data_IF_758302940521
#
_entry.id   IF_758302940521
#
_cell.length_a   1.000
_cell.length_b   1.000
_cell.length_c   1.000
_cell.angle_alpha   90.00
_cell.angle_beta   90.00
_cell.angle_gamma   90.00
#
_symmetry.space_group_name_H-M   'P 1'
#
loop_
_entity.id
_entity.type
_entity.pdbx_description
1 polymer ?
#
# COMPACT_ATOMS: atom_id res chain seq x y z
N UNK A 1 18.55 -45.60 54.68
CA UNK A 1 17.82 -45.84 55.27
C UNK A 1 16.43 -45.81 55.27
N UNK A 2 15.72 -47.11 54.14
CA UNK A 2 14.52 -47.60 54.14
C UNK A 2 13.30 -46.98 55.43
N UNK A 3 11.89 -46.82 54.92
CA UNK A 3 10.97 -46.94 53.99
C UNK A 3 9.62 -46.10 54.44
N UNK A 4 9.36 -46.09 53.42
CA UNK A 4 7.61 -46.42 53.03
C UNK A 4 6.44 -46.09 53.79
N UNK A 5 5.39 -45.63 53.17
CA UNK A 5 4.32 -46.61 52.53
C UNK A 5 3.10 -45.73 52.35
N UNK A 6 2.44 -45.54 50.85
CA UNK A 6 1.47 -45.96 50.64
C UNK A 6 -0.19 -45.79 51.61
N UNK A 7 -1.18 -45.55 51.19
CA UNK A 7 -2.74 -45.81 50.62
C UNK A 7 -3.00 -45.08 49.93
N UNK A 8 -3.93 -45.70 48.91
CA UNK A 8 -5.36 -45.57 48.22
C UNK A 8 -6.12 -44.82 49.22
N UNK A 9 -6.91 -43.93 48.64
CA UNK A 9 -8.59 -44.43 48.80
C UNK A 9 -9.58 -44.07 47.85
N UNK A 10 -10.63 -44.93 46.92
CA UNK A 10 -11.21 -44.43 46.16
C UNK A 10 -12.36 -43.93 46.89
N UNK A 11 -12.86 -42.76 45.40
CA UNK A 11 -14.34 -42.64 46.45
C UNK A 11 -15.04 -41.47 44.95
N UNK A 12 -16.08 -42.63 44.04
CA UNK A 12 -16.96 -42.27 42.49
C UNK A 12 -17.49 -41.46 43.48
N UNK A 13 -18.05 -40.41 43.19
CA UNK A 13 -19.62 -39.97 43.11
C UNK A 13 -19.91 -38.98 41.88
N UNK A 14 -21.13 -39.89 41.40
CA UNK A 14 -22.02 -39.59 39.86
C UNK A 14 -22.72 -38.65 40.52
N UNK A 15 -22.72 -37.29 39.57
CA UNK A 15 -23.74 -36.28 39.91
C UNK A 15 -24.20 -35.52 38.64
N UNK A 16 -24.75 -35.99 38.39
CA UNK A 16 -25.48 -35.04 37.02
C UNK A 16 -25.93 -33.63 37.46
N UNK A 17 -25.39 -32.29 36.93
CA UNK A 17 -26.68 -31.37 36.59
C UNK A 17 -26.62 -30.74 35.78
N UNK A 18 -27.82 -30.41 35.45
CA UNK A 18 -28.41 -29.41 34.45
C UNK A 18 -27.81 -28.61 33.87
N UNK A 19 -27.97 -28.36 32.76
CA UNK A 19 -27.52 -27.47 31.62
C UNK A 19 -28.46 -26.13 31.89
N UNK A 20 -27.95 -24.88 32.14
CA UNK A 20 -28.60 -23.63 32.31
C UNK A 20 -27.91 -22.25 31.33
N UNK A 21 -28.96 -22.49 30.08
CA UNK A 21 -27.69 -21.78 28.90
C UNK A 21 -27.99 -19.90 29.83
N UNK A 22 -27.07 -19.47 30.24
CA UNK A 22 -27.29 -18.16 29.88
C UNK A 22 -26.30 -17.38 28.83
N UNK A 23 -27.00 -17.17 27.62
CA UNK A 23 -26.81 -16.24 26.67
C UNK A 23 -26.23 -15.12 27.19
N UNK A 24 -24.89 -14.77 27.14
CA UNK A 24 -24.31 -13.29 27.56
C UNK A 24 -23.83 -13.04 26.09
N UNK A 25 -24.42 -12.00 25.49
CA UNK A 25 -23.70 -11.32 24.29
C UNK A 25 -22.79 -11.19 23.97
N UNK A 26 -21.79 -11.68 23.51
CA UNK A 26 -20.17 -11.20 23.03
C UNK A 26 -20.76 -10.07 22.17
N UNK A 27 -20.55 -8.94 22.11
CA UNK A 27 -20.09 -7.99 21.46
C UNK A 27 -18.91 -8.18 20.64
N UNK A 28 -19.37 -8.63 19.28
CA UNK A 28 -18.32 -8.90 18.17
C UNK A 28 -17.56 -7.74 18.28
N UNK A 29 -16.65 -7.24 18.49
CA UNK A 29 -15.91 -5.69 18.45
C UNK A 29 -15.69 -5.87 16.95
N UNK A 30 -16.25 -5.76 15.86
CA UNK A 30 -16.26 -5.87 14.66
C UNK A 30 -14.44 -5.55 13.87
N UNK A 31 -14.09 -6.15 13.63
CA UNK A 31 -12.69 -5.62 12.80
C UNK A 31 -12.72 -5.30 12.18
N UNK A 32 -12.92 -3.93 11.92
CA UNK A 32 -12.61 -2.88 11.25
C UNK A 32 -11.40 -2.30 10.59
N UNK A 33 -10.61 -2.67 11.47
CA UNK A 33 -8.70 -2.25 11.19
C UNK A 33 -8.45 -3.28 10.42
N UNK A 34 -9.16 -4.79 10.43
CA UNK A 34 -8.36 -5.54 9.43
C UNK A 34 -8.17 -5.16 8.10
N UNK A 35 -9.35 -5.01 7.58
CA UNK A 35 -9.91 -4.57 5.96
C UNK A 35 -9.03 -3.41 5.62
N UNK A 36 -8.78 -2.34 6.15
CA UNK A 36 -7.83 -1.45 5.36
C UNK A 36 -6.23 -2.25 4.74
N UNK A 37 -5.55 -3.01 5.60
CA UNK A 37 -4.90 -3.78 4.83
C UNK A 37 -4.85 -4.25 3.80
N UNK A 38 -5.72 -5.30 3.43
CA UNK A 38 -6.18 -6.24 1.78
C UNK A 38 -6.70 -5.61 1.17
N UNK A 39 -7.01 -3.81 1.22
CA UNK A 39 -7.74 -3.03 0.00
C UNK A 39 -6.86 -3.36 -1.75
N UNK A 40 -5.13 -3.59 -1.28
CA UNK A 40 -4.47 -3.29 -2.51
C UNK A 40 -4.09 -4.45 -2.46
N UNK A 41 -3.92 -5.30 -3.19
CA UNK A 41 -3.05 -6.36 -3.51
C UNK A 41 -1.81 -6.68 -3.32
N UNK A 42 -1.04 -5.29 -3.94
CA UNK A 42 0.31 -5.24 -4.34
C UNK A 42 0.79 -4.11 -3.38
N UNK A 43 0.21 -3.22 -2.51
CA UNK A 43 1.11 -2.30 -1.97
C UNK A 43 1.00 -2.73 -0.36
N UNK A 44 1.49 -3.94 -0.11
CA UNK A 44 1.10 -4.87 1.56
C UNK A 44 1.95 -3.80 2.53
N UNK A 45 1.47 -3.33 3.65
CA UNK A 45 2.21 -2.63 4.28
C UNK A 45 2.48 -4.03 5.50
N UNK A 46 3.87 -4.41 6.00
CA UNK A 46 3.97 -5.00 6.92
C UNK A 46 4.42 -4.62 8.50
N UNK A 47 4.69 -3.17 8.46
CA UNK A 47 4.54 -2.58 10.03
C UNK A 47 5.00 -1.07 9.35
N UNK A 48 4.48 -0.22 10.94
CA UNK A 48 5.06 1.29 10.63
C UNK A 48 6.68 1.72 10.67
N UNK A 49 7.14 2.42 10.50
CA UNK A 49 8.08 2.61 10.45
C UNK A 49 8.53 3.77 11.96
N UNK A 50 8.90 3.71 12.81
CA UNK A 50 9.13 4.35 13.94
C UNK A 50 10.72 5.23 14.12
N UNK A 51 10.34 6.20 14.94
CA UNK A 51 11.79 6.32 14.94
C UNK A 51 12.74 7.66 14.27
N UNK A 52 11.87 7.48 12.90
CA UNK A 52 12.59 8.42 11.57
C UNK A 52 11.87 8.92 11.08
N UNK A 53 12.33 9.32 9.75
CA UNK A 53 11.39 9.74 8.91
C UNK A 53 11.40 8.84 7.62
N UNK A 54 9.92 8.16 7.09
CA UNK A 54 9.58 7.26 6.16
C UNK A 54 10.14 7.74 4.71
N UNK A 55 10.88 7.15 4.10
CA UNK A 55 11.90 7.71 2.70
C UNK A 55 11.00 6.78 1.26
N UNK A 56 10.08 7.88 0.53
CA UNK A 56 9.19 7.24 -0.12
C UNK A 56 10.00 7.43 -1.62
N UNK A 57 10.02 6.46 -2.52
CA UNK A 57 10.06 6.39 -3.80
C UNK A 57 9.78 6.23 -4.54
N UNK A 58 9.31 7.24 -5.68
CA UNK A 58 8.86 7.14 -6.89
C UNK A 58 9.57 7.09 -8.39
N UNK A 59 8.81 6.23 -9.03
CA UNK A 59 9.39 5.88 -10.65
C UNK A 59 9.02 7.02 -11.62
N UNK A 60 7.41 7.57 -11.70
CA UNK A 60 7.79 8.74 -12.53
C UNK A 60 7.14 9.73 -11.85
N UNK A 61 7.59 11.10 -12.63
CA UNK A 61 7.02 12.55 -12.07
C UNK A 61 5.66 12.71 -11.50
N UNK A 62 4.59 12.47 -12.40
CA UNK A 62 3.30 12.75 -12.09
C UNK A 62 2.81 11.95 -10.60
N UNK A 63 3.28 10.49 -10.45
CA UNK A 63 3.32 10.17 -9.45
C UNK A 63 3.83 10.26 -8.13
N UNK A 64 5.24 11.15 -8.84
CA UNK A 64 5.82 11.66 -7.32
C UNK A 64 5.13 13.12 -6.80
N UNK A 65 4.28 13.55 -7.79
CA UNK A 65 3.99 14.98 -7.51
C UNK A 65 2.57 14.56 -6.71
N UNK A 66 2.06 13.60 -6.79
CA UNK A 66 1.04 13.24 -6.28
C UNK A 66 1.47 12.72 -4.43
N UNK A 67 2.42 12.41 -4.52
CA UNK A 67 2.93 11.45 -3.11
C UNK A 67 2.92 12.85 -2.57
N UNK A 68 3.94 14.07 -3.27
CA UNK A 68 4.59 14.86 -2.17
C UNK A 68 3.06 16.08 -2.34
N UNK A 69 2.27 16.12 -2.48
CA UNK A 69 1.06 16.67 -2.20
C UNK A 69 0.01 16.18 -1.27
N UNK A 70 0.19 14.47 -1.28
CA UNK A 70 -0.39 14.19 0.07
C UNK A 70 0.68 13.95 1.17
N UNK A 71 1.91 14.20 1.04
CA UNK A 71 2.69 13.86 2.61
C UNK A 71 2.88 15.53 2.85
N UNK A 72 2.95 16.38 2.15
CA UNK A 72 2.73 17.74 2.37
C UNK A 72 3.93 18.10 2.68
N UNK A 73 3.87 18.75 4.01
CA UNK A 73 5.07 19.45 4.86
C UNK A 73 5.60 18.38 6.59
N UNK A 74 4.88 17.18 6.50
CA UNK A 74 4.77 15.57 7.49
C UNK A 74 6.51 15.66 7.92
N UNK A 75 7.31 16.27 7.11
CA UNK A 75 8.85 15.48 6.86
C UNK A 75 9.10 14.11 6.02
N UNK A 76 8.29 13.64 5.56
CA UNK A 76 8.68 12.53 4.61
C UNK A 76 9.31 12.66 3.87
N UNK A 77 10.43 11.91 3.28
CA UNK A 77 11.25 12.32 2.05
C UNK A 77 10.86 11.01 0.77
N UNK A 78 10.60 12.06 0.05
CA UNK A 78 10.21 11.75 -1.64
C UNK A 78 11.48 11.81 -2.23
N UNK A 79 11.75 11.11 -3.08
CA UNK A 79 12.87 10.86 -4.05
C UNK A 79 12.15 10.62 -5.67
N UNK A 80 11.80 11.29 -6.81
CA UNK A 80 12.05 10.93 -7.67
C UNK A 80 13.03 10.43 -8.58
N UNK A 81 12.67 9.09 -8.84
CA UNK A 81 13.80 8.58 -10.26
C UNK A 81 13.65 8.79 -11.37
N UNK A 82 12.66 8.97 -12.08
CA UNK A 82 12.75 9.63 -12.96
C UNK A 82 12.41 11.11 -13.24
N UNK A 83 13.38 11.41 -13.73
CA UNK A 83 13.58 13.19 -13.53
C UNK A 83 11.85 13.93 -14.70
N UNK A 84 11.39 15.19 -14.37
CA UNK A 84 10.57 15.89 -14.77
C UNK A 84 11.03 16.33 -16.51
N UNK A 85 9.74 15.87 -17.24
CA UNK A 85 10.26 15.94 -18.75
C UNK A 85 10.73 14.73 -19.55
N UNK A 86 11.25 13.66 -18.47
CA UNK A 86 11.86 12.92 -19.16
C UNK A 86 10.85 11.28 -19.58
N UNK A 87 10.94 10.81 -20.20
CA UNK A 87 10.21 9.85 -21.29
C UNK A 87 10.37 8.42 -20.25
N UNK A 88 9.30 8.22 -19.77
CA UNK A 88 9.38 6.83 -18.56
C UNK A 88 9.27 5.92 -19.25
N UNK A 89 9.25 5.36 -20.61
CA UNK A 89 8.93 4.21 -21.25
C UNK A 89 10.13 3.76 -21.55
N UNK A 90 11.16 4.83 -22.19
CA UNK A 90 12.46 4.49 -21.93
C UNK A 90 13.77 5.05 -21.00
N UNK A 91 13.06 5.40 -19.90
CA UNK A 91 14.14 5.67 -19.25
C UNK A 91 15.00 4.45 -18.65
N UNK A 92 16.47 4.61 -18.66
CA UNK A 92 17.34 3.53 -18.04
C UNK A 92 17.64 4.17 -16.51
N UNK A 93 17.73 3.75 -15.16
CA UNK A 93 17.95 4.56 -14.27
C UNK A 93 19.53 4.08 -14.16
N UNK A 94 20.21 4.88 -13.74
CA UNK A 94 21.75 4.92 -13.57
C UNK A 94 21.86 4.16 -12.25
N UNK A 95 22.90 3.47 -12.01
CA UNK A 95 23.35 2.38 -10.96
C UNK A 95 23.39 3.34 -9.63
N UNK A 96 23.57 4.18 -9.37
CA UNK A 96 23.37 4.97 -8.60
C UNK A 96 21.74 5.05 -7.76
N UNK A 97 20.60 4.80 -8.49
CA UNK A 97 19.51 4.76 -8.41
C UNK A 97 19.28 3.22 -7.38
N UNK A 98 20.28 2.01 -7.51
CA UNK A 98 20.05 1.27 -6.67
C UNK A 98 20.34 1.57 -5.08
N UNK A 99 20.98 2.18 -4.49
CA UNK A 99 21.35 2.64 -3.63
C UNK A 99 20.19 3.72 -2.63
N UNK A 100 19.25 4.39 -3.98
CA UNK A 100 17.96 5.08 -3.27
C UNK A 100 16.75 3.83 -3.05
N UNK A 101 17.00 2.87 -3.77
CA UNK A 101 16.23 2.01 -3.64
C UNK A 101 16.08 0.85 -2.34
N UNK A 102 17.84 0.86 -1.81
CA UNK A 102 17.92 -0.12 -1.11
C UNK A 102 17.25 0.67 0.41
N UNK A 103 17.68 1.97 0.39
CA UNK A 103 16.90 2.90 1.36
C UNK A 103 15.34 3.10 1.93
N UNK A 104 14.17 2.33 0.44
CA UNK A 104 13.38 2.92 0.48
C UNK A 104 12.29 2.34 1.52
N UNK A 105 11.89 2.89 2.01
CA UNK A 105 10.67 1.81 2.84
C UNK A 105 9.40 1.89 2.11
N UNK A 106 8.88 3.01 0.66
CA UNK A 106 8.10 2.10 -0.48
C UNK A 106 8.17 2.63 -1.09
N UNK A 107 8.42 1.85 -2.41
CA UNK A 107 8.49 2.61 -4.25
C UNK A 107 7.07 2.30 -4.63
N UNK A 108 7.12 3.53 -5.02
CA UNK A 108 5.49 3.96 -5.55
C UNK A 108 5.77 3.86 -7.46
N UNK A 109 5.23 2.85 -8.36
CA UNK A 109 5.43 2.79 -9.46
C UNK A 109 3.96 2.73 -10.23
N UNK A 110 3.86 3.19 -11.59
CA UNK A 110 2.95 3.13 -12.01
C UNK A 110 2.44 1.64 -12.22
N UNK A 111 3.49 0.82 -12.88
CA UNK A 111 2.82 -0.67 -13.08
C UNK A 111 2.34 -0.67 -15.03
N UNK A 112 1.67 -1.48 -14.99
CA UNK A 112 0.73 -1.63 -15.87
C UNK A 112 1.86 -2.02 -17.49
N UNK A 113 2.92 -2.29 -17.18
CA UNK A 113 4.43 -1.74 -18.08
C UNK A 113 4.86 -0.99 -18.61
N UNK A 114 4.80 -0.06 -17.89
CA UNK A 114 5.29 1.56 -18.04
C UNK A 114 6.64 1.66 -18.35
N UNK A 115 7.36 1.34 -16.55
CA UNK A 115 8.73 1.16 -16.21
C UNK A 115 9.45 -0.09 -15.72
N UNK A 116 9.60 -1.01 -16.65
CA UNK A 116 9.90 -2.04 -17.07
C UNK A 116 11.17 -2.13 -16.56
N UNK A 117 12.17 -1.41 -16.61
CA UNK A 117 14.03 -1.75 -15.95
C UNK A 117 14.27 -0.47 -15.00
N UNK A 118 13.33 0.37 -14.65
CA UNK A 118 13.36 0.55 -12.80
C UNK A 118 12.70 0.08 -11.82
N UNK A 119 11.73 -0.77 -12.52
CA UNK A 119 10.80 -1.95 -11.86
C UNK A 119 11.69 -3.10 -11.31
N UNK A 120 12.77 -3.68 -12.53
CA UNK A 120 13.46 -4.28 -12.15
C UNK A 120 14.69 -4.23 -11.33
N UNK A 121 15.19 -2.97 -11.61
CA UNK A 121 16.45 -2.43 -10.40
C UNK A 121 15.49 -2.74 -9.29
N UNK A 122 13.96 -1.73 -9.17
CA UNK A 122 13.71 -1.96 -7.45
C UNK A 122 13.76 -3.38 -6.98
N UNK A 123 12.92 -4.18 -7.44
CA UNK A 123 12.83 -5.57 -7.33
C UNK A 123 13.98 -6.15 -6.90
N UNK A 124 15.28 -5.71 -7.67
CA UNK A 124 16.65 -6.51 -7.16
C UNK A 124 17.26 -5.83 -5.93
N UNK A 125 16.84 -4.67 -5.67
CA UNK A 125 17.82 -3.58 -4.78
C UNK A 125 16.57 -3.33 -3.60
N UNK A 126 15.80 -2.89 -3.43
CA UNK A 126 15.13 -3.08 -2.36
C UNK A 126 15.42 -4.06 -1.03
N UNK A 127 14.85 -3.58 0.12
CA UNK A 127 15.01 -4.34 1.46
C UNK A 127 13.87 -5.51 1.44
N UNK A 128 14.02 -6.63 2.02
CA UNK A 128 13.03 -7.19 2.27
C UNK A 128 11.38 -7.07 2.49
N UNK A 129 11.49 -5.79 3.93
CA UNK A 129 10.68 -5.57 4.23
C UNK A 129 10.10 -3.65 3.43
N UNK A 130 10.98 -3.54 2.49
CA UNK A 130 9.99 -2.42 2.01
C UNK A 130 9.11 -2.91 1.17
N UNK A 131 8.14 -1.96 1.01
CA UNK A 131 6.96 -2.29 0.03
C UNK A 131 6.72 -1.64 -1.17
N UNK A 132 6.67 -2.87 -2.14
CA UNK A 132 7.12 -1.89 -3.62
C UNK A 132 5.27 -1.87 -4.18
N UNK A 133 4.52 -0.92 -4.35
CA UNK A 133 3.53 -0.57 -4.94
C UNK A 133 2.97 -0.05 -6.21
N UNK A 134 2.79 -1.09 -6.96
CA UNK A 134 2.10 -0.50 -8.36
C UNK A 134 1.10 0.52 -8.47
N UNK A 135 0.80 0.92 -8.49
CA UNK A 135 -0.63 2.02 -8.20
C UNK A 135 -1.45 1.72 -9.62
N UNK A 136 -0.97 1.56 -10.45
CA UNK A 136 -1.87 1.35 -11.98
C UNK A 136 -2.58 -0.26 -11.64
N UNK A 137 -1.29 -1.03 -11.96
CA UNK A 137 -1.91 -2.52 -11.18
C UNK A 137 -3.32 -2.79 -10.20
N UNK A 138 -2.64 -1.99 -9.01
CA UNK A 138 -3.88 -2.00 -7.68
C UNK A 138 -5.24 -1.43 -7.87
N UNK A 139 -5.05 -0.36 -8.94
CA UNK A 139 -6.82 0.36 -9.10
C UNK A 139 -7.44 -0.48 -10.65
N UNK A 140 -6.80 -0.94 -11.29
CA UNK A 140 -7.33 -1.00 -12.45
C UNK A 140 -6.87 -2.93 -12.89
N UNK A 141 -7.51 -3.75 -12.45
CA UNK A 141 -7.15 -5.69 -12.56
C UNK A 141 -7.32 -5.55 -14.19
N UNK A 142 -6.95 -6.60 -14.24
CA UNK A 142 -6.27 -7.07 -15.69
C UNK A 142 -7.16 -7.10 -16.76
N UNK A 143 -8.20 -7.38 -16.38
CA UNK A 143 -9.93 -7.51 -16.66
C UNK A 143 -10.27 -6.60 -17.27
N UNK A 144 -9.93 -5.43 -16.42
CA UNK A 144 -10.80 -4.12 -17.04
C UNK A 144 -9.28 -2.98 -17.39
N UNK A 145 -7.86 -3.67 -17.95
CA UNK A 145 -7.01 -2.76 -18.75
C UNK A 145 -7.49 -2.36 -19.89
N UNK A 146 -7.45 -0.84 -20.13
CA UNK A 146 -7.91 0.16 -21.02
C UNK A 146 -6.74 0.08 -22.23
N UNK A 147 -7.20 -0.30 -23.37
CA UNK A 147 -6.46 -0.16 -24.56
C UNK A 147 -7.00 0.59 -26.19
N UNK A 148 -6.20 1.03 -26.74
CA UNK A 148 -6.47 2.46 -27.28
C UNK A 148 -5.68 2.22 -28.97
N UNK A 149 -5.45 3.33 -29.67
CA UNK A 149 -5.04 2.85 -30.90
C UNK A 149 -3.50 3.25 -30.22
N UNK A 150 -2.71 4.11 -29.59
CA UNK A 150 -1.40 3.80 -29.13
C UNK A 150 -0.93 2.67 -28.30
N UNK A 151 -1.65 2.14 -27.60
CA UNK A 151 -2.01 0.71 -27.17
C UNK A 151 -2.66 -0.18 -27.68
N UNK A 152 -2.63 -0.73 -28.44
CA UNK A 152 -3.59 -2.00 -29.34
C UNK A 152 -3.42 -2.67 -28.55
N UNK A 153 -4.52 -3.59 -28.17
CA UNK A 153 -4.88 -5.67 -27.09
C UNK A 153 -3.52 -6.20 -27.83
N UNK A 154 -3.77 -6.44 -29.32
CA UNK A 154 -2.27 -7.22 -29.30
C UNK A 154 -1.13 -7.22 -29.50
N UNK A 155 -0.92 -5.83 -28.81
CA UNK A 155 0.46 -5.24 -28.72
C UNK A 155 1.00 -6.28 -26.65
N UNK A 156 -0.49 -6.86 -25.83
CA UNK A 156 -0.67 -7.67 -24.96
C UNK A 156 0.04 -6.06 -23.78
N UNK A 157 0.07 -4.64 -23.86
CA UNK A 157 0.17 -3.94 -23.14
C UNK A 157 -0.50 -2.75 -22.96
N UNK A 158 -1.27 -2.64 -22.04
CA UNK A 158 -2.61 -1.74 -21.84
C UNK A 158 -1.71 -0.58 -22.08
N UNK A 159 -2.96 0.97 -22.12
CA UNK A 159 -3.00 2.58 -22.04
C UNK A 159 -2.20 2.32 -20.27
N UNK A 160 -0.92 2.39 -20.29
CA UNK A 160 -0.34 3.05 -18.54
C UNK A 160 -0.66 4.52 -17.79
N UNK A 161 -1.27 5.05 -18.94
CA UNK A 161 -1.66 7.04 -18.53
C UNK A 161 -2.25 7.11 -17.57
N UNK A 162 -2.99 6.06 -16.84
CA UNK A 162 -4.08 6.17 -15.97
C UNK A 162 -4.19 7.65 -14.95
N UNK A 163 -3.07 8.39 -14.66
CA UNK A 163 -2.87 9.35 -14.17
C UNK A 163 -3.67 10.45 -14.54
N UNK A 164 -3.41 10.32 -16.14
CA UNK A 164 -4.25 11.47 -17.01
C UNK A 164 -5.54 11.65 -16.72
N UNK A 165 -6.77 10.39 -16.10
CA UNK A 165 -7.91 10.72 -16.09
C UNK A 165 -7.88 10.63 -14.51
N UNK A 166 -8.70 11.96 -14.41
CA UNK A 166 -9.52 12.83 -12.42
C UNK A 166 -9.63 11.14 -11.86
N UNK A 167 -10.56 10.31 -12.36
CA UNK A 167 -11.49 9.68 -11.54
C UNK A 167 -9.86 8.35 -11.01
N UNK A 168 -9.31 7.98 -12.21
CA UNK A 168 -8.02 7.03 -11.84
C UNK A 168 -7.24 7.83 -10.81
N UNK A 169 -6.67 9.01 -11.12
CA UNK A 169 -5.78 9.84 -10.17
C UNK A 169 -5.92 10.04 -8.98
N UNK A 170 -7.55 10.43 -8.49
CA UNK A 170 -8.47 10.10 -7.45
C UNK A 170 -8.04 8.83 -6.65
N UNK A 171 -7.78 7.82 -7.13
CA UNK A 171 -7.96 6.44 -6.58
C UNK A 171 -6.58 6.33 -6.44
N UNK A 172 -5.52 6.99 -7.29
CA UNK A 172 -3.53 6.79 -6.81
C UNK A 172 -3.65 7.76 -5.39
N UNK A 173 -4.21 8.58 -5.72
CA UNK A 173 -3.91 9.57 -4.12
C UNK A 173 -5.02 8.87 -3.38
N UNK A 174 -5.74 8.19 -3.28
CA UNK A 174 -6.49 6.95 -2.26
C UNK A 174 -5.28 5.72 -1.75
N UNK A 175 -4.77 5.48 -2.87
CA UNK A 175 -3.49 3.92 -2.44
C UNK A 175 -2.90 4.75 -1.55
N UNK A 176 -1.87 5.94 -2.24
CA UNK A 176 -1.23 6.34 -1.39
C UNK A 176 -0.92 6.93 -0.27
N UNK A 177 -2.16 7.54 -0.08
CA UNK A 177 -2.52 7.71 1.47
C UNK A 177 -2.68 6.51 2.77
N UNK A 178 -3.11 5.33 2.04
CA UNK A 178 -3.31 4.27 2.94
C UNK A 178 -2.15 3.61 3.15
N UNK A 179 -0.78 3.79 2.11
CA UNK A 179 0.26 3.19 2.34
C UNK A 179 0.94 4.18 3.06
N UNK A 180 0.97 5.54 3.26
CA UNK A 180 1.74 6.60 3.87
C UNK A 180 1.19 6.11 4.99
N UNK A 181 0.23 6.35 5.12
CA UNK A 181 -0.80 6.18 6.78
C UNK A 181 -0.26 4.83 7.85
N UNK A 182 -0.71 3.70 6.94
CA UNK A 182 0.35 2.74 7.91
C UNK A 182 1.78 2.67 8.04
N UNK A 183 2.97 3.07 7.26
CA UNK A 183 3.88 2.99 7.25
C UNK A 183 4.79 4.36 8.15
N UNK A 184 3.67 5.53 8.77
CA UNK A 184 3.93 6.47 9.45
C UNK A 184 2.56 7.01 10.04
N UNK A 185 1.86 6.39 10.96
CA UNK A 185 0.68 6.30 11.40
C UNK A 185 0.86 7.58 12.38
N UNK A 186 2.11 8.00 12.76
CA UNK A 186 2.02 9.29 13.32
C UNK A 186 1.76 11.06 12.70
N UNK A 187 1.97 10.72 11.48
CA UNK A 187 1.35 11.93 10.35
C UNK A 187 0.39 11.44 9.75
N UNK A 188 -0.70 10.61 10.33
CA UNK A 188 -1.63 9.77 9.12
C UNK A 188 -2.86 10.89 9.13
N UNK A 189 -3.29 11.75 9.98
CA UNK A 189 -4.24 12.60 10.15
C UNK A 189 -3.76 13.83 9.10
N UNK A 190 -2.78 14.09 8.57
CA UNK A 190 -1.82 15.31 8.09
C UNK A 190 -1.88 14.70 6.55
N UNK A 191 -1.66 13.58 6.51
CA UNK A 191 -2.15 12.40 5.32
C UNK A 191 -3.86 13.05 4.79
N UNK A 192 -4.10 12.48 5.75
CA UNK A 192 -5.83 12.26 5.25
C UNK A 192 -6.53 13.64 4.65
N UNK A 193 -5.58 14.90 5.53
CA UNK A 193 -6.44 16.12 5.01
C UNK A 193 -5.62 16.24 3.93
N UNK A 194 -4.96 16.39 3.36
CA UNK A 194 -4.19 16.67 2.27
C UNK A 194 -4.22 15.95 1.17
N UNK A 195 -4.94 14.50 1.70
CA UNK A 195 -5.48 13.60 0.79
C UNK A 195 -7.01 14.30 0.60
N UNK A 196 -7.58 14.47 1.32
CA UNK A 196 -9.57 15.21 1.33
C UNK A 196 -8.54 16.64 -0.11
N UNK A 197 -8.03 17.53 0.59
CA UNK A 197 -8.19 18.29 -0.66
C UNK A 197 -7.59 18.18 -1.53
N UNK A 198 -6.60 17.45 -2.05
CA UNK A 198 -5.97 16.85 -3.45
C UNK A 198 -7.15 16.45 -4.28
N UNK A 199 -8.49 15.66 -3.40
CA UNK A 199 -9.58 14.87 -4.25
C UNK A 199 -9.79 15.69 -4.34
N UNK A 200 -10.44 16.90 -3.49
CA UNK A 200 -11.39 17.63 -3.92
C UNK A 200 -11.13 18.81 -5.00
N UNK A 201 -9.71 18.55 -5.29
CA UNK A 201 -8.95 19.61 -6.51
C UNK A 201 -9.01 18.65 -7.66
N UNK A 202 -9.34 17.55 -7.88
CA UNK A 202 -9.21 16.50 -8.60
C UNK A 202 -10.81 16.39 -9.26
N UNK A 203 -11.70 16.50 -8.41
CA UNK A 203 -13.21 16.19 -8.82
C UNK A 203 -13.50 17.41 -9.10
N UNK A 204 -12.87 18.80 -8.93
CA UNK A 204 -13.53 19.98 -9.38
C UNK A 204 -12.48 20.31 -11.15
N UNK A 205 -11.80 19.09 -11.43
CA UNK A 205 -10.79 19.41 -12.57
C UNK A 205 -11.93 18.01 -13.19
N UNK A 206 -12.25 17.41 -12.97
CA UNK A 206 -13.11 15.74 -13.36
C UNK A 206 -15.04 16.62 -13.84
N UNK A 207 -15.27 17.85 -13.02
CA UNK A 207 -16.13 18.36 -13.50
C UNK A 207 -15.91 19.29 -14.28
N UNK A 208 -14.99 19.76 -14.62
CA UNK A 208 -15.06 20.79 -15.57
C UNK A 208 -14.61 20.04 -16.80
N UNK A 209 -14.23 19.13 -16.93
CA UNK A 209 -13.69 18.53 -18.06
C UNK A 209 -15.01 17.68 -18.93
N UNK A 210 -16.22 17.92 -18.31
CA UNK A 210 -17.29 17.47 -18.39
C UNK A 210 -18.37 18.08 -19.09
#
# INVERSE_FOLDING_TARGET
MRPATLRQCFGVCIGAVLISSCSTGGQTVDSADSEAGARWTNCVVSGAIEGRQIRIVSTVAPITSLIAQVVGESGAEVTGLVPEGTNSHTFEPPPSAAQVLEAADVVFMNGLVLEEPTRDLAESNVGDDTVLCELGTSILPPEKWIFDFSFPRDGGKPNPHLWTNPPMAASYVDVIRDVVSQLDPGNADDYAANAEELLRIIGELDSAMK
#
